data_IF_338685672962
#
_entry.id   IF_338685672962
#
_cell.length_a   1.000
_cell.length_b   1.000
_cell.length_c   1.000
_cell.angle_alpha   90.00
_cell.angle_beta   90.00
_cell.angle_gamma   90.00
#
_symmetry.space_group_name_H-M   'P 1'
#
loop_
_entity.id
_entity.type
_entity.pdbx_description
1 polymer ?
#
# COMPACT_ATOMS: atom_id res chain seq x y z
N UNK A 1 -12.77 18.92 -18.66
CA UNK A 1 -11.96 18.27 -17.35
C UNK A 1 -12.46 18.40 -16.06
N UNK A 2 -13.36 17.71 -16.08
CA UNK A 2 -14.51 17.09 -15.44
C UNK A 2 -14.45 16.01 -14.14
N UNK A 3 -13.67 14.92 -15.22
CA UNK A 3 -13.73 13.48 -14.80
C UNK A 3 -12.85 13.69 -13.57
N UNK A 4 -11.83 14.69 -12.93
CA UNK A 4 -11.17 14.49 -11.67
C UNK A 4 -12.05 14.56 -10.35
N UNK A 5 -12.92 15.78 -10.26
CA UNK A 5 -14.45 15.57 -9.28
C UNK A 5 -14.55 14.27 -8.64
N UNK A 6 -14.51 13.19 -9.09
CA UNK A 6 -15.47 11.82 -8.68
C UNK A 6 -13.95 10.79 -8.44
N UNK A 7 -13.20 11.17 -7.39
CA UNK A 7 -12.01 9.92 -7.25
C UNK A 7 -13.22 8.96 -6.60
N UNK A 8 -12.72 7.28 -7.61
CA UNK A 8 -13.22 6.52 -7.07
C UNK A 8 -12.28 5.88 -5.91
N UNK A 9 -12.68 5.14 -5.07
CA UNK A 9 -12.09 3.86 -4.00
C UNK A 9 -11.49 3.06 -5.37
N UNK A 10 -9.74 3.00 -5.36
CA UNK A 10 -9.21 1.88 -6.22
C UNK A 10 -9.05 0.94 -4.94
N UNK A 11 -9.04 -0.64 -5.72
CA UNK A 11 -8.30 -1.42 -5.06
C UNK A 11 -7.02 -1.70 -5.70
N UNK A 12 -5.49 -1.50 -4.07
CA UNK A 12 -4.68 -1.96 -4.99
C UNK A 12 -4.13 -3.03 -4.69
N UNK A 13 -3.28 -3.93 -5.14
CA UNK A 13 -2.20 -5.03 -4.97
C UNK A 13 -0.79 -4.28 -5.59
N UNK A 14 -0.26 -4.33 -3.90
CA UNK A 14 1.54 -3.80 -3.62
C UNK A 14 1.80 -4.88 -3.36
N UNK A 15 3.23 -5.34 -3.78
CA UNK A 15 4.56 -6.23 -3.41
C UNK A 15 5.42 -5.29 -2.71
N UNK A 16 5.72 -6.31 -1.56
CA UNK A 16 6.63 -6.02 -0.64
C UNK A 16 8.07 -6.84 -0.20
N UNK A 17 9.19 -5.68 -0.44
CA UNK A 17 9.90 -6.74 0.27
C UNK A 17 10.41 -6.90 1.75
N UNK A 18 10.14 -8.21 2.48
CA UNK A 18 10.49 -8.26 4.11
C UNK A 18 11.77 -7.72 4.15
N UNK A 19 12.76 -7.71 3.45
CA UNK A 19 14.31 -7.37 3.95
C UNK A 19 14.27 -6.17 3.99
N UNK A 20 15.45 -5.22 4.23
CA UNK A 20 15.92 -4.27 3.54
C UNK A 20 15.46 -2.99 4.62
N UNK A 21 14.30 -3.33 5.26
CA UNK A 21 13.14 -2.25 6.09
C UNK A 21 12.31 -1.36 4.60
N UNK A 22 12.40 -1.84 3.56
CA UNK A 22 11.47 -1.09 2.72
C UNK A 22 10.23 -1.13 2.79
N UNK A 23 9.89 -2.18 3.49
CA UNK A 23 8.10 -2.37 3.75
C UNK A 23 8.03 -1.18 4.38
N UNK A 24 8.78 -0.76 5.25
CA UNK A 24 7.74 0.45 6.63
C UNK A 24 7.42 1.85 5.55
N UNK A 25 8.33 1.98 4.20
CA UNK A 25 7.91 2.74 2.86
C UNK A 25 6.31 2.47 2.63
N UNK A 26 6.41 1.57 2.22
CA UNK A 26 5.04 0.56 1.95
C UNK A 26 3.82 0.75 2.64
N UNK A 27 4.16 0.91 3.88
CA UNK A 27 3.18 0.73 5.21
C UNK A 27 2.80 2.46 5.24
N UNK A 28 3.88 3.39 5.11
CA UNK A 28 3.56 4.67 5.31
C UNK A 28 2.91 4.91 3.96
N UNK A 29 3.12 4.44 2.95
CA UNK A 29 2.18 5.04 1.82
C UNK A 29 0.73 4.14 1.74
N UNK A 30 0.33 2.92 2.09
CA UNK A 30 -0.49 2.14 2.44
C UNK A 30 -1.61 2.96 3.61
N UNK A 31 -1.02 3.28 4.07
CA UNK A 31 -1.96 4.18 5.40
C UNK A 31 -2.75 5.47 4.79
N UNK A 32 -1.74 6.44 4.25
CA UNK A 32 -2.08 7.56 3.56
C UNK A 32 -2.95 6.89 2.09
N UNK A 33 -2.61 5.91 1.89
CA UNK A 33 -3.81 5.83 0.50
C UNK A 33 -5.14 5.34 1.06
N UNK A 34 -5.37 4.65 2.08
CA UNK A 34 -6.26 4.77 2.94
C UNK A 34 -6.90 5.47 3.51
N UNK A 35 -6.49 6.28 4.01
CA UNK A 35 -7.18 7.58 4.64
C UNK A 35 -7.96 8.51 3.51
N UNK A 36 -7.40 8.36 2.30
CA UNK A 36 -7.86 8.78 0.93
C UNK A 36 -9.09 8.02 0.23
N UNK A 37 -9.37 6.85 1.12
CA UNK A 37 -10.45 6.08 0.86
C UNK A 37 -10.00 4.83 -0.58
N UNK A 38 -8.77 4.37 -0.38
CA UNK A 38 -8.19 3.27 -1.28
C UNK A 38 -8.28 2.46 -0.15
N UNK A 39 -8.20 0.93 -0.80
CA UNK A 39 -7.90 -0.43 -0.55
C UNK A 39 -6.96 -0.98 -0.80
N UNK A 40 -5.67 -1.29 0.00
CA UNK A 40 -4.45 -1.77 -0.21
C UNK A 40 -4.41 -3.22 0.23
N UNK A 41 -3.77 -4.42 -0.42
CA UNK A 41 -3.00 -5.60 -0.38
C UNK A 41 -1.61 -4.89 -0.15
N UNK A 42 -1.06 -6.04 0.28
CA UNK A 42 -0.05 -6.14 0.64
C UNK A 42 0.54 -7.40 0.52
N UNK A 43 1.20 -8.00 -0.20
CA UNK A 43 2.03 -8.98 -0.60
C UNK A 43 3.48 -8.72 -0.20
N UNK A 44 3.65 -9.45 0.73
CA UNK A 44 5.09 -9.43 1.80
C UNK A 44 5.79 -10.85 1.02
N UNK A 45 6.87 -10.21 0.35
CA UNK A 45 7.69 -11.36 0.08
C UNK A 45 9.25 -11.64 1.08
N UNK A 46 9.50 -12.68 1.20
CA UNK A 46 11.04 -13.25 1.85
C UNK A 46 10.70 -13.92 3.07
N UNK A 47 11.34 -14.14 3.93
CA UNK A 47 11.74 -14.92 5.67
C UNK A 47 10.41 -13.87 6.05
N UNK A 48 9.69 -14.85 7.17
CA UNK A 48 9.24 -14.61 8.24
C UNK A 48 9.45 -13.69 9.29
N UNK A 49 8.99 -12.49 9.93
CA UNK A 49 9.60 -12.07 10.95
C UNK A 49 10.40 -12.80 12.25
N UNK A 50 11.44 -12.72 12.18
CA UNK A 50 12.62 -13.21 13.53
C UNK A 50 12.32 -11.91 14.11
N UNK A 51 12.54 -12.40 15.64
CA UNK A 51 12.63 -11.65 16.58
C UNK A 51 13.58 -10.25 16.56
#
# INVERSE_FOLDING_TARGET
MLQSLIRRPRRILMTVDAVGGVWRYALDLARELTHGGDSIVLAGLGPEPSE
#
